data_IF_020831758884
#
_entry.id   IF_020831758884
#
_cell.length_a   1.000
_cell.length_b   1.000
_cell.length_c   1.000
_cell.angle_alpha   90.00
_cell.angle_beta   90.00
_cell.angle_gamma   90.00
#
_symmetry.space_group_name_H-M   'P 1'
#
loop_
_entity.id
_entity.type
_entity.pdbx_description
1 polymer ?
#
# COMPACT_ATOMS: atom_id res chain seq x y z
N UNK A 1 32.16 31.92 17.54
CA UNK A 1 33.08 30.48 16.64
C UNK A 1 31.81 29.67 16.80
N UNK A 2 31.43 29.02 15.62
CA UNK A 2 30.50 27.94 15.75
C UNK A 2 31.17 26.95 16.03
N UNK A 3 30.81 25.93 17.39
CA UNK A 3 31.06 24.42 17.63
C UNK A 3 30.75 23.48 16.55
N UNK A 4 32.56 22.80 16.09
CA UNK A 4 32.05 22.12 15.00
C UNK A 4 31.94 20.93 15.41
N UNK A 5 31.06 20.01 15.59
CA UNK A 5 30.76 18.56 16.08
C UNK A 5 31.75 17.25 15.26
N UNK A 6 32.77 17.11 15.74
CA UNK A 6 33.05 15.87 15.10
C UNK A 6 32.68 14.51 16.52
N UNK A 7 33.09 13.34 15.36
CA UNK A 7 32.69 12.44 16.13
C UNK A 7 31.59 11.47 16.40
N UNK A 8 30.60 11.84 16.00
CA UNK A 8 29.40 11.92 16.09
C UNK A 8 28.92 10.28 15.63
N UNK A 9 29.52 9.94 14.57
CA UNK A 9 29.20 8.42 13.66
C UNK A 9 29.98 7.24 14.95
N UNK A 10 30.89 7.66 15.76
CA UNK A 10 31.45 7.34 16.62
C UNK A 10 30.53 6.65 18.40
N UNK A 11 30.21 8.45 18.08
CA UNK A 11 29.27 7.88 19.56
C UNK A 11 27.82 7.16 19.06
N UNK A 12 27.59 6.89 18.10
CA UNK A 12 26.13 6.03 17.79
C UNK A 12 26.49 5.04 17.83
N UNK A 13 27.67 4.25 17.44
CA UNK A 13 28.20 3.30 16.50
C UNK A 13 28.45 2.40 18.62
N UNK A 14 29.33 3.73 19.50
CA UNK A 14 30.09 2.71 21.10
C UNK A 14 29.07 2.29 21.57
N UNK A 15 29.14 1.00 22.29
CA UNK A 15 28.76 0.44 22.99
C UNK A 15 28.17 1.06 24.62
N UNK A 16 29.10 2.16 25.02
CA UNK A 16 29.09 2.77 26.32
C UNK A 16 27.88 4.35 26.00
N UNK A 17 27.86 4.75 25.17
CA UNK A 17 26.76 5.32 24.86
C UNK A 17 25.37 5.08 24.70
N UNK A 18 24.67 5.28 26.05
CA UNK A 18 23.37 5.80 26.08
C UNK A 18 22.41 5.79 25.10
N UNK A 19 21.38 4.93 25.01
CA UNK A 19 20.42 5.03 23.65
C UNK A 19 19.63 6.25 23.74
N UNK A 20 19.46 7.00 24.96
CA UNK A 20 19.13 8.15 24.92
C UNK A 20 19.94 9.14 24.73
N UNK A 21 20.79 9.06 24.83
CA UNK A 21 22.10 10.19 24.22
C UNK A 21 21.81 9.91 22.73
N UNK A 22 22.03 8.95 22.38
CA UNK A 22 22.34 8.52 20.68
C UNK A 22 20.90 8.87 20.31
N UNK A 23 20.20 8.85 20.63
CA UNK A 23 18.58 9.53 19.93
C UNK A 23 18.69 11.05 19.91
N UNK A 24 19.41 11.54 21.03
CA UNK A 24 19.32 13.21 20.89
C UNK A 24 20.45 13.65 19.69
N UNK A 25 21.64 12.84 20.38
CA UNK A 25 23.06 13.10 18.82
C UNK A 25 22.47 12.70 17.18
N UNK A 26 21.82 12.06 17.51
CA UNK A 26 21.12 11.14 16.04
C UNK A 26 20.08 12.99 15.60
N UNK A 27 19.56 12.78 16.36
CA UNK A 27 18.07 14.13 16.10
C UNK A 27 18.88 15.71 15.91
N UNK A 28 20.04 15.79 16.58
CA UNK A 28 21.37 17.22 16.30
C UNK A 28 21.59 16.90 15.26
N UNK A 29 22.49 16.14 14.57
CA UNK A 29 22.43 15.83 13.91
C UNK A 29 22.13 15.63 12.55
N UNK A 30 20.78 15.77 12.96
CA UNK A 30 20.12 15.41 11.16
C UNK A 30 19.66 16.96 11.13
N UNK A 31 19.64 17.82 11.82
CA UNK A 31 19.33 19.00 11.68
C UNK A 31 20.45 20.15 11.56
N UNK A 32 21.23 19.72 12.42
CA UNK A 32 22.49 20.73 12.41
C UNK A 32 23.33 20.83 11.05
N UNK A 33 23.43 22.06 10.71
CA UNK A 33 24.68 21.85 9.34
C UNK A 33 26.27 22.14 10.15
N UNK A 34 26.23 22.10 11.04
CA UNK A 34 27.65 22.36 11.79
C UNK A 34 28.14 20.46 12.25
N UNK A 35 27.56 19.71 12.09
CA UNK A 35 27.82 18.22 12.17
C UNK A 35 28.29 17.94 11.39
N UNK A 36 30.00 17.66 11.06
CA UNK A 36 30.48 17.03 10.13
C UNK A 36 30.25 15.22 10.12
N UNK A 37 29.18 14.99 8.97
CA UNK A 37 29.40 13.57 8.80
C UNK A 37 29.55 13.05 7.00
N UNK A 38 29.82 12.33 6.70
CA UNK A 38 30.13 12.30 5.49
C UNK A 38 29.04 11.58 4.93
N UNK A 39 27.71 11.90 4.01
CA UNK A 39 26.58 11.19 3.50
C UNK A 39 25.60 11.17 4.89
N UNK A 40 25.71 12.46 5.66
CA UNK A 40 24.93 12.42 6.94
C UNK A 40 23.50 11.83 6.83
N UNK A 41 22.84 11.63 5.70
CA UNK A 41 21.16 11.50 5.53
C UNK A 41 21.14 10.16 5.82
N UNK A 42 22.07 9.15 4.85
CA UNK A 42 21.92 7.73 4.51
C UNK A 42 22.71 7.38 5.99
N UNK A 43 23.69 7.87 6.51
CA UNK A 43 24.06 7.65 7.91
C UNK A 43 22.86 7.49 8.59
N UNK A 44 22.44 8.32 8.83
CA UNK A 44 21.46 8.15 10.05
C UNK A 44 20.28 7.83 9.70
N UNK A 45 19.76 7.10 8.41
CA UNK A 45 19.01 6.69 8.15
C UNK A 45 19.24 5.10 8.46
N UNK A 46 20.49 4.77 8.18
CA UNK A 46 21.11 3.59 8.19
C UNK A 46 21.12 2.92 9.97
N UNK A 47 21.37 3.79 10.30
CA UNK A 47 22.01 3.56 12.07
C UNK A 47 20.39 3.62 12.48
N UNK A 48 19.29 4.32 12.11
CA UNK A 48 18.09 4.03 12.54
C UNK A 48 17.71 2.96 12.68
N UNK A 49 17.64 2.16 11.21
CA UNK A 49 17.16 1.31 10.36
C UNK A 49 17.68 -0.20 10.99
N UNK A 50 18.99 0.26 10.94
CA UNK A 50 19.68 -1.07 11.91
C UNK A 50 19.38 -1.22 13.32
N UNK A 51 19.41 -0.17 14.51
CA UNK A 51 19.05 -0.21 15.69
C UNK A 51 17.61 -0.77 15.68
N UNK A 52 15.89 -0.39 14.93
CA UNK A 52 15.42 -1.25 14.61
C UNK A 52 15.07 -2.34 14.34
N UNK A 53 16.04 -3.13 12.96
CA UNK A 53 16.44 -4.36 12.69
C UNK A 53 16.80 -5.37 13.73
N UNK A 54 18.20 -4.82 14.41
CA UNK A 54 18.69 -5.27 15.67
C UNK A 54 17.84 -5.60 16.95
N UNK A 55 17.22 -4.86 17.02
CA UNK A 55 16.06 -5.39 18.39
C UNK A 55 14.95 -5.79 17.33
N UNK A 56 14.34 -6.09 16.21
CA UNK A 56 13.58 -6.90 15.83
C UNK A 56 14.04 -8.37 15.81
N UNK A 57 15.09 -8.56 15.27
CA UNK A 57 16.12 -9.79 15.43
C UNK A 57 16.72 -10.49 16.60
N UNK A 58 15.78 -9.65 17.91
CA UNK A 58 16.77 -9.81 19.22
C UNK A 58 18.31 -9.73 19.62
N UNK A 59 18.57 -9.14 18.62
CA UNK A 59 20.53 -9.00 18.36
C UNK A 59 21.01 -7.63 19.35
N UNK A 60 19.44 -6.61 19.85
CA UNK A 60 19.76 -5.59 20.56
C UNK A 60 18.67 -5.50 21.80
N UNK A 61 18.66 -5.20 22.72
CA UNK A 61 17.45 -4.67 23.94
C UNK A 61 17.42 -3.39 24.03
N UNK A 62 16.46 -3.13 23.77
CA UNK A 62 15.49 -1.52 23.62
C UNK A 62 14.64 -1.70 24.90
N UNK A 63 14.55 -0.46 25.43
CA UNK A 63 13.56 -0.05 26.51
C UNK A 63 12.22 0.32 25.43
N UNK A 64 11.49 0.32 26.20
CA UNK A 64 10.03 1.04 25.36
C UNK A 64 9.86 2.26 24.69
N UNK A 65 10.34 3.00 25.72
CA UNK A 65 10.63 4.86 25.33
C UNK A 65 11.68 4.76 24.39
N UNK A 66 12.83 4.19 24.32
CA UNK A 66 13.62 4.41 23.31
C UNK A 66 13.30 3.75 22.12
N UNK A 67 12.65 2.65 21.93
CA UNK A 67 11.91 2.28 20.65
C UNK A 67 11.00 3.12 20.40
N UNK A 68 9.87 3.58 20.98
CA UNK A 68 9.59 4.56 20.69
C UNK A 68 9.82 5.85 19.97
N UNK A 69 10.99 5.82 20.70
CA UNK A 69 11.90 7.41 20.59
C UNK A 69 12.89 6.99 19.03
N UNK A 70 13.41 5.71 18.29
CA UNK A 70 13.78 5.53 17.25
C UNK A 70 12.74 5.78 16.42
N UNK A 71 11.68 4.88 16.69
CA UNK A 71 10.23 4.88 15.52
C UNK A 71 9.91 6.60 14.77
N UNK A 72 9.39 7.30 15.69
CA UNK A 72 9.79 8.58 15.73
C UNK A 72 11.03 9.38 15.33
N UNK A 73 12.34 9.26 15.67
CA UNK A 73 12.86 9.78 14.68
C UNK A 73 13.46 9.37 13.53
N UNK A 74 13.13 7.99 13.02
CA UNK A 74 12.70 7.53 11.84
C UNK A 74 11.64 8.23 11.13
N UNK A 75 10.76 8.16 11.29
CA UNK A 75 9.71 8.96 10.67
C UNK A 75 9.80 10.93 10.62
N UNK A 76 10.76 11.35 11.09
CA UNK A 76 11.31 12.79 11.28
C UNK A 76 12.14 12.97 10.39
N UNK A 77 12.70 12.06 9.71
CA UNK A 77 13.77 11.73 9.05
C UNK A 77 13.48 11.73 7.22
N UNK A 78 12.49 10.91 7.63
CA UNK A 78 11.48 10.35 6.04
C UNK A 78 10.50 11.74 6.17
N UNK A 79 10.25 12.40 7.14
CA UNK A 79 9.32 13.75 6.39
C UNK A 79 9.73 14.93 6.48
N UNK A 80 11.34 15.01 6.34
CA UNK A 80 12.39 16.11 6.54
C UNK A 80 12.22 16.57 5.35
N UNK A 81 11.93 17.87 5.07
CA UNK A 81 12.31 18.82 3.70
C UNK A 81 13.10 18.40 3.53
N UNK A 82 14.31 18.64 4.30
CA UNK A 82 15.78 18.24 4.11
C UNK A 82 15.80 16.39 2.99
N UNK A 83 15.22 15.68 3.87
CA UNK A 83 15.19 14.27 2.41
C UNK A 83 14.57 14.89 1.32
N UNK A 84 13.57 15.29 1.30
CA UNK A 84 12.82 15.61 -0.09
C UNK A 84 13.79 16.40 -0.93
N UNK A 85 14.62 17.18 -0.68
CA UNK A 85 15.71 18.49 -1.25
C UNK A 85 16.39 17.77 -1.71
N UNK A 86 17.18 16.36 -1.08
CA UNK A 86 18.28 15.53 -0.83
C UNK A 86 17.71 14.56 -2.45
N UNK A 87 16.88 13.77 -2.38
CA UNK A 87 16.05 13.24 -3.13
C UNK A 87 15.75 14.20 -4.85
N UNK A 88 15.08 14.54 -4.56
CA UNK A 88 14.91 15.67 -5.92
C UNK A 88 16.25 16.21 -6.57
N UNK A 89 17.53 16.73 -5.69
CA UNK A 89 18.26 16.73 -5.95
C UNK A 89 19.35 15.54 -6.78
N UNK A 90 18.83 14.41 -6.77
CA UNK A 90 19.59 13.33 -7.27
C UNK A 90 20.46 12.65 -7.12
N UNK A 91 21.22 13.30 -5.22
CA UNK A 91 21.65 12.47 -4.47
C UNK A 91 20.92 10.78 -3.89
N UNK A 92 22.43 10.20 -4.06
CA UNK A 92 21.90 8.77 -4.15
C UNK A 92 21.61 8.38 -2.18
N UNK A 93 20.55 8.82 -1.87
CA UNK A 93 20.23 8.03 -0.78
C UNK A 93 18.81 7.03 -0.82
N UNK A 94 19.81 6.27 -0.64
CA UNK A 94 19.65 4.74 -0.93
C UNK A 94 18.76 4.40 0.32
N UNK A 95 17.11 4.87 0.05
CA UNK A 95 16.01 3.47 1.11
C UNK A 95 16.21 2.77 0.51
N UNK A 96 16.81 1.76 1.26
CA UNK A 96 16.84 0.31 0.29
C UNK A 96 15.53 -0.55 0.64
N UNK A 97 14.69 -0.69 -0.75
CA UNK A 97 13.61 -0.96 -0.16
C UNK A 97 13.48 -2.24 0.55
N UNK A 98 14.00 -2.90 0.79
CA UNK A 98 13.98 -4.49 1.68
C UNK A 98 13.93 -3.56 3.37
N UNK A 99 14.93 -2.89 3.62
CA UNK A 99 14.40 -2.03 4.27
C UNK A 99 12.86 -1.15 4.90
N UNK A 100 12.73 -0.28 3.55
CA UNK A 100 11.37 0.00 4.05
C UNK A 100 10.12 -1.19 4.16
N UNK A 101 10.56 -2.56 3.45
CA UNK A 101 9.51 -3.05 3.43
C UNK A 101 9.72 -3.82 5.13
N UNK A 102 11.11 -4.21 5.30
CA UNK A 102 10.98 -4.58 7.13
C UNK A 102 10.38 -3.50 7.90
N UNK A 103 10.67 -2.52 7.58
CA UNK A 103 9.90 -1.46 8.61
C UNK A 103 8.06 -1.67 8.60
N UNK A 104 8.26 -1.62 7.66
CA UNK A 104 6.30 -0.99 7.45
C UNK A 104 6.10 -2.67 8.36
N UNK A 105 6.63 -4.08 7.71
CA UNK A 105 6.10 -5.21 8.42
C UNK A 105 6.26 -5.08 10.14
N UNK A 106 7.65 -4.56 10.31
CA UNK A 106 7.35 -4.44 11.83
C UNK A 106 6.59 -3.46 12.43
N UNK A 107 6.45 -2.28 12.21
CA UNK A 107 5.84 -1.20 12.56
C UNK A 107 3.68 -1.86 12.36
N UNK A 108 4.07 -2.49 11.29
CA UNK A 108 2.34 -2.95 11.27
C UNK A 108 2.20 -3.86 12.08
N UNK A 109 3.01 -4.35 13.23
CA UNK A 109 2.73 -5.50 14.29
C UNK A 109 2.10 -4.23 15.67
N UNK A 110 2.41 -3.14 15.42
CA UNK A 110 1.60 -2.25 16.51
C UNK A 110 0.81 -1.42 16.22
N UNK A 111 -0.69 -1.46 16.49
CA UNK A 111 -1.69 -0.54 15.58
C UNK A 111 -1.66 1.12 15.85
N UNK A 112 -0.59 1.22 17.33
CA UNK A 112 -0.24 2.55 17.41
C UNK A 112 0.62 3.96 16.56
N UNK A 113 1.52 2.61 15.62
CA UNK A 113 2.28 3.31 14.85
C UNK A 113 1.59 3.22 13.41
N UNK A 114 0.41 3.11 13.33
CA UNK A 114 -0.38 2.94 11.93
C UNK A 114 -0.63 4.55 11.55
N UNK A 115 -0.49 5.07 12.49
CA UNK A 115 -0.59 6.83 12.09
C UNK A 115 0.52 7.77 11.89
N UNK A 116 1.25 6.90 12.86
CA UNK A 116 2.19 8.15 13.06
C UNK A 116 4.12 7.38 12.44
N UNK A 117 3.31 6.07 11.89
CA UNK A 117 5.11 5.71 11.07
C UNK A 117 4.32 4.64 9.82
N UNK A 118 3.49 3.92 10.11
CA UNK A 118 3.40 2.72 9.02
C UNK A 118 3.02 3.61 7.44
N UNK A 119 1.33 3.83 7.85
CA UNK A 119 1.34 4.99 6.55
C UNK A 119 2.20 5.82 5.87
N UNK A 120 2.70 6.65 6.87
CA UNK A 120 3.57 8.07 5.89
C UNK A 120 5.06 6.78 5.64
N UNK A 121 5.39 5.67 6.24
CA UNK A 121 6.28 5.16 4.77
C UNK A 121 5.81 4.58 3.95
N UNK A 122 4.86 4.41 3.73
CA UNK A 122 4.06 3.33 2.76
C UNK A 122 4.02 5.17 1.81
N UNK A 123 3.46 6.07 2.11
CA UNK A 123 3.32 7.38 1.77
C UNK A 123 4.76 7.98 0.94
N UNK A 124 5.65 7.71 2.00
CA UNK A 124 6.95 7.69 1.12
C UNK A 124 7.61 6.67 -0.05
N UNK A 125 7.41 5.61 0.46
CA UNK A 125 7.55 4.66 -0.87
C UNK A 125 6.44 5.16 -2.04
N UNK A 126 5.48 4.98 -2.00
CA UNK A 126 4.29 5.37 -3.15
C UNK A 126 4.93 7.19 -3.75
N UNK A 127 5.84 7.74 -3.22
CA UNK A 127 6.36 8.97 -3.60
C UNK A 127 7.50 8.88 -4.49
N UNK A 128 8.74 7.67 -4.02
CA UNK A 128 9.45 7.31 -4.98
C UNK A 128 8.88 6.33 -5.89
N UNK A 129 8.03 5.63 -6.32
CA UNK A 129 7.39 4.78 -6.82
C UNK A 129 6.74 5.95 -8.26
N UNK A 130 6.08 6.97 -7.91
CA UNK A 130 5.94 8.03 -8.84
C UNK A 130 7.30 8.30 -9.69
N UNK A 131 8.50 8.21 -9.31
CA UNK A 131 9.52 9.05 -9.84
C UNK A 131 9.72 7.63 -11.33
N UNK A 132 8.82 6.44 -11.62
CA UNK A 132 9.22 5.80 -12.45
C UNK A 132 9.84 4.96 -12.52
N UNK A 133 10.20 3.98 -13.88
CA UNK A 133 11.54 2.89 -14.19
C UNK A 133 12.17 3.33 -14.14
N UNK A 134 13.01 5.04 -14.63
CA UNK A 134 14.11 5.59 -14.33
C UNK A 134 15.04 5.64 -12.74
N UNK A 135 14.49 5.35 -11.59
CA UNK A 135 14.94 5.51 -10.87
C UNK A 135 14.88 3.58 -10.21
N UNK A 136 13.68 3.25 -10.54
CA UNK A 136 13.43 1.81 -10.17
C UNK A 136 12.88 0.55 -11.05
N UNK A 137 14.00 0.47 -11.62
CA UNK A 137 14.20 -0.56 -13.13
C UNK A 137 13.94 -2.06 -12.79
N UNK A 138 14.15 -2.34 -11.51
CA UNK A 138 14.23 -4.06 -11.45
C UNK A 138 13.02 -4.30 -10.64
N UNK A 139 12.24 -5.54 -11.33
CA UNK A 139 11.32 -5.45 -11.19
C UNK A 139 11.22 -6.34 -9.35
N UNK A 140 12.38 -7.01 -9.04
CA UNK A 140 12.17 -7.20 -7.10
C UNK A 140 12.38 -5.87 -6.56
N UNK A 141 12.40 -4.83 -7.30
CA UNK A 141 12.16 -3.52 -5.63
C UNK A 141 10.54 -3.12 -5.84
N UNK A 142 9.39 -3.47 -7.00
CA UNK A 142 8.08 -3.59 -7.09
C UNK A 142 7.78 -4.64 -6.22
N UNK A 143 8.41 -5.56 -6.06
CA UNK A 143 8.02 -6.85 -5.45
C UNK A 143 7.82 -6.59 -3.92
N UNK A 144 9.35 -5.95 -3.54
CA UNK A 144 9.38 -5.57 -1.70
C UNK A 144 8.61 -4.53 -1.66
N UNK A 145 8.45 -3.92 -2.25
CA UNK A 145 6.94 -2.52 -2.19
C UNK A 145 5.54 -3.19 -2.02
N UNK A 146 5.48 -4.40 -2.74
CA UNK A 146 3.69 -5.25 -2.88
C UNK A 146 3.70 -6.02 -1.54
N UNK A 147 5.00 -6.63 -0.98
CA UNK A 147 5.51 -7.25 -0.19
C UNK A 147 5.30 -6.31 1.50
N UNK A 148 5.39 -5.04 1.29
CA UNK A 148 5.09 -4.22 2.35
C UNK A 148 3.85 -4.04 2.47
N UNK A 149 3.02 -3.11 1.19
CA UNK A 149 2.27 -3.14 1.52
C UNK A 149 0.67 -4.61 1.64
N UNK A 150 1.40 -5.38 1.67
CA UNK A 150 0.79 -7.00 2.18
C UNK A 150 0.68 -6.34 3.61
N UNK A 151 1.78 -5.86 4.27
CA UNK A 151 1.90 -6.39 5.78
C UNK A 151 1.08 -5.17 6.51
N UNK A 152 0.33 -3.81 5.96
CA UNK A 152 -0.27 -2.76 6.46
C UNK A 152 -1.42 -3.73 6.96
N UNK A 153 -1.80 -3.34 8.14
CA UNK A 153 -2.95 -3.38 8.75
C UNK A 153 -4.16 -3.02 8.14
N UNK A 154 -5.01 -3.94 7.85
CA UNK A 154 -6.78 -3.24 7.43
C UNK A 154 -8.09 -3.55 8.47
N UNK A 155 -7.36 -4.66 9.38
CA UNK A 155 -8.54 -4.80 10.55
C UNK A 155 -7.90 -4.19 11.67
N UNK A 156 -9.07 -4.50 12.75
CA UNK A 156 -9.11 -3.65 14.16
C UNK A 156 -8.72 -2.24 13.80
N UNK A 157 -9.11 -1.48 13.31
CA UNK A 157 -8.95 -0.10 13.16
C UNK A 157 -10.29 1.05 12.76
N UNK A 158 -9.64 1.98 13.64
CA UNK A 158 -10.95 3.04 13.69
C UNK A 158 -11.14 3.00 12.11
N UNK A 159 -12.31 4.28 11.45
CA UNK A 159 -12.70 4.20 10.52
C UNK A 159 -11.82 5.13 10.09
N UNK A 160 -11.28 6.27 10.77
CA UNK A 160 -10.21 7.30 10.12
C UNK A 160 -9.25 6.39 9.72
N UNK A 161 -8.70 5.66 10.36
CA UNK A 161 -7.49 5.11 10.12
C UNK A 161 -7.31 4.35 9.61
N UNK A 162 -8.61 3.33 9.43
CA UNK A 162 -8.93 2.11 8.05
C UNK A 162 -8.76 3.44 6.85
N UNK A 163 -9.57 4.38 6.81
CA UNK A 163 -9.22 5.10 5.69
C UNK A 163 -8.05 5.50 4.85
N UNK A 164 -6.98 5.92 6.27
CA UNK A 164 -5.68 6.60 5.55
C UNK A 164 -4.94 5.32 5.11
N UNK A 165 -5.05 3.89 5.99
CA UNK A 165 -3.99 3.16 5.69
C UNK A 165 -4.51 2.79 3.91
N UNK A 166 -5.97 2.31 3.53
CA UNK A 166 -6.78 2.08 2.33
C UNK A 166 -5.83 3.20 1.21
N UNK A 167 -6.10 4.19 1.58
CA UNK A 167 -5.54 5.18 0.75
C UNK A 167 -4.00 5.06 0.52
N UNK A 168 -3.62 5.12 1.23
CA UNK A 168 -2.12 4.81 1.28
C UNK A 168 -1.72 3.77 0.55
N UNK A 169 -2.50 2.35 0.41
CA UNK A 169 -1.99 1.27 -0.55
C UNK A 169 -2.72 1.40 -1.34
N UNK A 170 -3.93 1.92 -1.90
CA UNK A 170 -4.43 2.58 -3.14
C UNK A 170 -3.53 3.00 -3.91
N UNK A 171 -2.72 4.50 -3.19
CA UNK A 171 -2.46 5.18 -4.10
C UNK A 171 -0.88 4.67 -4.35
N UNK A 172 -0.30 3.60 -3.86
CA UNK A 172 0.53 2.93 -4.00
C UNK A 172 0.66 1.92 -5.18
N UNK A 173 -0.45 1.26 -5.20
CA UNK A 173 -1.13 0.18 -6.44
C UNK A 173 -1.49 1.19 -7.81
N UNK A 174 -1.57 2.26 -7.38
CA UNK A 174 -1.96 3.23 -8.60
C UNK A 174 -0.95 3.83 -9.02
N UNK A 175 0.23 3.97 -8.39
CA UNK A 175 1.34 4.50 -8.62
C UNK A 175 2.58 3.42 -9.43
N UNK A 176 2.21 2.03 -8.94
CA UNK A 176 2.84 1.11 -9.65
C UNK A 176 2.31 0.65 -10.84
N UNK A 177 0.96 0.96 -11.41
CA UNK A 177 0.28 0.61 -12.29
C UNK A 177 0.27 1.74 -13.21
N UNK A 178 0.95 2.89 -13.48
CA UNK A 178 0.94 4.06 -13.82
C UNK A 178 2.59 4.22 -14.34
N UNK A 179 3.48 4.12 -13.51
CA UNK A 179 4.90 4.05 -13.30
C UNK A 179 5.73 3.41 -13.48
N UNK A 180 5.31 2.20 -13.82
CA UNK A 180 6.08 0.76 -13.33
C UNK A 180 5.10 -0.34 -14.16
N UNK A 181 5.21 -0.23 -15.89
CA UNK A 181 3.84 -0.58 -16.27
C UNK A 181 5.20 -2.11 -17.03
N UNK A 182 6.34 -2.03 -17.65
CA UNK A 182 7.24 -2.73 -17.96
C UNK A 182 7.54 -4.26 -16.78
N UNK A 183 7.44 -3.36 -15.52
CA UNK A 183 8.01 -4.68 -14.52
C UNK A 183 6.70 -5.47 -13.78
N UNK A 184 5.36 -4.59 -14.55
CA UNK A 184 3.98 -5.34 -13.99
C UNK A 184 3.59 -6.85 -14.56
N UNK A 185 4.46 -7.06 -15.41
CA UNK A 185 4.08 -7.90 -16.20
C UNK A 185 4.70 -9.82 -15.02
N UNK A 186 5.65 -9.28 -14.47
CA UNK A 186 6.46 -10.27 -13.40
C UNK A 186 5.68 -9.74 -12.03
N UNK A 187 5.02 -8.61 -11.67
CA UNK A 187 4.26 -8.63 -10.52
C UNK A 187 2.96 -8.75 -10.33
N UNK A 188 2.36 -8.94 -11.54
CA UNK A 188 1.22 -8.87 -11.58
C UNK A 188 0.42 -9.79 -10.32
N UNK A 189 0.69 -11.04 -10.05
CA UNK A 189 0.12 -11.94 -9.29
C UNK A 189 0.33 -11.22 -7.77
N UNK A 190 1.70 -10.80 -6.94
CA UNK A 190 1.90 -9.81 -5.85
C UNK A 190 1.02 -8.83 -6.01
N UNK A 191 0.89 -8.02 -7.07
CA UNK A 191 0.07 -6.90 -7.55
C UNK A 191 -1.57 -6.74 -7.10
N UNK A 192 -2.06 -8.33 -7.65
CA UNK A 192 -3.34 -8.64 -7.65
C UNK A 192 -3.85 -9.36 -6.14
N UNK A 193 -2.35 -9.79 -5.18
CA UNK A 193 -2.85 -10.25 -4.03
C UNK A 193 -3.05 -8.93 -3.23
N UNK A 194 -2.59 -7.81 -3.13
CA UNK A 194 -2.37 -6.16 -2.75
C UNK A 194 -3.88 -5.96 -2.99
N UNK A 195 -4.16 -5.81 -4.09
CA UNK A 195 -5.37 -5.22 -4.59
C UNK A 195 -6.42 -6.13 -3.98
N UNK A 196 -6.58 -7.45 -4.21
CA UNK A 196 -7.71 -8.35 -3.42
C UNK A 196 -7.83 -8.49 -2.33
N UNK A 197 -6.83 -7.69 -1.39
CA UNK A 197 -6.82 -7.43 0.10
C UNK A 197 -7.86 -6.49 0.26
N UNK A 198 -7.48 -5.17 -0.58
CA UNK A 198 -8.41 -4.39 -0.58
C UNK A 198 -10.15 -4.25 -0.41
N UNK A 199 -9.90 -5.47 -2.30
CA UNK A 199 -11.37 -5.90 -2.29
C UNK A 199 -12.22 -6.48 -1.16
N UNK A 200 -11.40 -7.55 -0.46
CA UNK A 200 -11.96 -8.20 0.34
C UNK A 200 -11.91 -7.52 1.54
N UNK A 201 -11.44 -6.63 2.27
CA UNK A 201 -11.52 -5.49 3.42
C UNK A 201 -12.55 -4.62 3.13
N UNK A 202 -12.71 -3.94 1.80
CA UNK A 202 -13.84 -3.09 1.78
C UNK A 202 -15.25 -3.83 1.87
N UNK A 203 -15.02 -4.99 1.20
CA UNK A 203 -16.55 -5.96 0.76
C UNK A 203 -17.30 -6.40 2.69
N UNK A 204 -16.09 -6.84 3.63
CA UNK A 204 -16.24 -6.97 5.01
C UNK A 204 -16.41 -5.90 5.93
N UNK A 205 -15.68 -4.89 5.93
CA UNK A 205 -16.20 -3.95 6.37
C UNK A 205 -17.38 -3.13 5.89
N UNK A 206 -18.06 -3.00 4.78
CA UNK A 206 -19.01 -2.98 3.64
C UNK A 206 -20.29 -3.79 4.12
N UNK A 207 -20.31 -4.63 4.91
CA UNK A 207 -21.28 -5.46 5.17
C UNK A 207 -22.80 -4.55 6.07
N UNK A 208 -23.82 -4.69 5.62
CA UNK A 208 -25.17 -4.60 6.20
C UNK A 208 -24.99 -4.70 7.02
N UNK A 209 -24.66 -4.19 8.31
CA UNK A 209 -24.76 -4.56 9.75
C UNK A 209 -26.18 -3.71 9.93
N UNK A 210 -26.85 -4.45 11.12
CA UNK A 210 -28.32 -3.94 11.84
C UNK A 210 -28.74 -2.44 12.03
N UNK A 211 -29.58 -2.23 12.18
CA UNK A 211 -30.10 -0.35 12.46
C UNK A 211 -29.10 -0.14 13.16
N UNK A 212 -28.44 -0.23 13.96
CA UNK A 212 -27.42 0.53 14.43
C UNK A 212 -26.08 1.39 13.22
N UNK A 213 -26.49 1.63 12.08
CA UNK A 213 -25.07 2.39 11.42
C UNK A 213 -25.19 4.07 11.31
N UNK A 214 -23.74 4.31 12.04
CA UNK A 214 -23.30 5.34 12.48
C UNK A 214 -23.08 5.76 11.59
N UNK A 215 -24.04 7.06 10.90
CA UNK A 215 -23.70 7.57 9.33
C UNK A 215 -22.41 7.68 9.10
N UNK A 216 -20.97 8.56 9.95
CA UNK A 216 -20.05 8.62 9.69
C UNK A 216 -18.89 7.71 9.28
N UNK A 217 -19.28 6.86 9.72
CA UNK A 217 -18.49 5.30 9.81
C UNK A 217 -18.97 4.87 7.83
N UNK A 218 -20.18 5.35 7.70
CA UNK A 218 -20.96 4.56 6.55
C UNK A 218 -20.13 5.40 5.01
N UNK A 219 -19.63 6.67 5.49
CA UNK A 219 -18.82 7.29 4.24
C UNK A 219 -17.78 7.38 4.00
N UNK A 220 -17.47 6.82 4.90
CA UNK A 220 -15.82 6.11 4.87
C UNK A 220 -15.51 5.02 4.52
N UNK A 221 -16.31 3.77 4.14
CA UNK A 221 -16.63 2.80 3.37
C UNK A 221 -16.94 3.22 1.98
N UNK A 222 -18.08 3.96 2.13
CA UNK A 222 -18.16 4.11 0.99
C UNK A 222 -17.13 4.84 -0.38
N UNK A 223 -16.77 5.79 0.23
CA UNK A 223 -15.27 6.57 -0.44
C UNK A 223 -14.25 5.56 -0.68
N UNK A 224 -14.34 4.34 0.53
CA UNK A 224 -13.17 3.56 -0.40
C UNK A 224 -13.58 2.59 -0.95
N UNK A 225 -15.29 2.48 -1.18
CA UNK A 225 -15.20 1.50 -2.52
C UNK A 225 -15.28 2.18 -3.57
N UNK A 226 -15.61 3.20 -3.84
CA UNK A 226 -15.45 4.48 -5.15
C UNK A 226 -13.45 4.02 -5.20
N UNK A 227 -12.65 4.03 -4.42
CA UNK A 227 -11.24 3.97 -4.96
C UNK A 227 -11.02 2.55 -5.58
N UNK A 228 -11.53 1.43 -5.17
CA UNK A 228 -11.60 0.00 -5.30
C UNK A 228 -12.05 0.29 -6.80
N UNK A 229 -13.42 0.67 -7.03
CA UNK A 229 -14.24 1.12 -8.14
C UNK A 229 -12.80 1.39 -9.45
N UNK A 230 -12.28 2.73 -8.92
CA UNK A 230 -11.58 3.53 -9.93
C UNK A 230 -10.01 2.30 -10.36
N UNK A 231 -9.86 1.90 -9.34
CA UNK A 231 -8.57 0.80 -9.76
C UNK A 231 -8.93 -0.27 -10.58
N UNK A 232 -10.70 -0.68 -10.56
CA UNK A 232 -10.51 -1.66 -11.29
C UNK A 232 -10.56 -1.00 -13.36
N UNK A 233 -11.13 0.00 -13.15
CA UNK A 233 -11.17 0.76 -14.04
C UNK A 233 -9.61 1.46 -15.09
N UNK A 234 -8.61 1.55 -13.71
CA UNK A 234 -7.93 1.38 -14.25
C UNK A 234 -6.61 0.18 -15.12
N UNK A 235 -6.94 -0.73 -14.33
CA UNK A 235 -6.32 -2.29 -14.44
C UNK A 235 -6.99 -2.43 -15.99
N UNK A 236 -8.51 -1.97 -15.92
CA UNK A 236 -8.92 -2.80 -17.18
C UNK A 236 -8.19 -1.57 -18.32
N UNK A 237 -7.99 -0.67 -18.13
CA UNK A 237 -7.50 0.07 -19.45
C UNK A 237 -6.57 -0.07 -19.70
N UNK A 238 -5.14 -0.81 -18.75
CA UNK A 238 -3.64 -1.62 -19.32
C UNK A 238 -4.20 -2.96 -19.51
N UNK A 239 -5.18 -3.51 -19.96
CA UNK A 239 -5.58 -4.60 -20.45
C UNK A 239 -3.95 -5.72 -20.72
N UNK A 240 -3.98 -5.40 -21.17
CA UNK A 240 -2.77 -6.45 -22.22
C UNK A 240 -1.62 -7.14 -20.41
N UNK A 241 -1.39 -6.81 -19.62
CA UNK A 241 -0.91 -6.76 -18.45
C UNK A 241 -1.77 -7.86 -17.83
N UNK A 242 -3.18 -7.99 -17.65
CA UNK A 242 -4.12 -8.55 -17.26
C UNK A 242 -5.04 -9.29 -17.63
N UNK A 243 -5.32 -9.55 -18.73
CA UNK A 243 -6.40 -10.01 -19.60
C UNK A 243 -6.42 -11.80 -19.30
N UNK A 244 -5.38 -12.13 -19.49
CA UNK A 244 -5.20 -13.65 -18.53
C UNK A 244 -5.50 -14.30 -16.99
N UNK A 245 -5.74 -12.82 -16.45
CA UNK A 245 -6.08 -12.99 -14.82
C UNK A 245 -7.11 -12.32 -14.17
N UNK A 246 -8.18 -12.11 -15.72
CA UNK A 246 -9.44 -11.29 -15.62
C UNK A 246 -10.53 -12.26 -14.86
N UNK A 247 -10.35 -13.83 -15.65
CA UNK A 247 -11.46 -14.69 -14.92
C UNK A 247 -11.18 -14.94 -13.56
N UNK A 248 -9.58 -14.80 -12.87
CA UNK A 248 -9.43 -15.16 -11.38
C UNK A 248 -9.84 -13.85 -10.95
N UNK A 249 -9.80 -12.66 -11.16
CA UNK A 249 -10.36 -11.78 -10.15
C UNK A 249 -11.41 -11.86 -10.30
N UNK A 250 -12.59 -12.08 -11.65
CA UNK A 250 -14.03 -12.51 -11.01
C UNK A 250 -14.07 -13.62 -10.17
N UNK A 251 -13.27 -14.34 -10.31
CA UNK A 251 -14.11 -15.58 -9.18
C UNK A 251 -13.05 -15.28 -7.97
N UNK A 252 -12.12 -14.51 -7.84
CA UNK A 252 -11.97 -14.22 -6.23
C UNK A 252 -13.01 -13.19 -5.67
N UNK A 253 -13.79 -12.25 -6.76
CA UNK A 253 -15.03 -11.15 -6.40
C UNK A 253 -16.25 -12.15 -6.03
N UNK A 254 -16.15 -12.87 -7.01
CA UNK A 254 -17.99 -13.54 -6.11
C UNK A 254 -17.55 -14.23 -5.41
N UNK A 255 -16.45 -14.58 -5.47
CA UNK A 255 -16.13 -16.13 -3.68
C UNK A 255 -16.23 -15.06 -2.32
N UNK A 256 -15.71 -13.80 -2.41
CA UNK A 256 -15.93 -13.39 -1.26
C UNK A 256 -17.39 -12.56 -0.97
N UNK A 257 -17.94 -11.76 -2.44
CA UNK A 257 -19.04 -11.51 -2.42
C UNK A 257 -20.69 -12.99 -1.21
N UNK A 258 -20.22 -14.01 -1.72
CA UNK A 258 -20.67 -15.01 -1.38
C UNK A 258 -20.91 -14.88 0.23
N UNK A 259 -19.84 -14.36 1.04
CA UNK A 259 -19.43 -14.28 2.22
C UNK A 259 -20.62 -13.57 3.22
N UNK A 260 -20.68 -12.39 2.45
CA UNK A 260 -21.04 -11.18 2.96
C UNK A 260 -22.13 -10.38 2.10
N UNK A 261 -23.08 -9.97 2.83
CA UNK A 261 -24.16 -9.09 2.61
C UNK A 261 -23.80 -7.70 2.64
N UNK A 262 -23.77 -7.09 1.29
CA UNK A 262 -23.25 -5.67 1.28
C UNK A 262 -24.17 -4.22 1.18
N UNK A 263 -23.53 -3.46 2.09
CA UNK A 263 -25.40 -2.75 1.68
C UNK A 263 -24.88 -1.74 0.13
N UNK A 264 -26.02 -1.53 -0.09
CA UNK A 264 -26.63 -1.09 -1.53
C UNK A 264 -25.53 -0.12 -2.08
N UNK A 265 -25.01 1.15 -1.48
CA UNK A 265 -24.59 2.21 -1.87
C UNK A 265 -22.86 1.39 -2.47
N UNK A 266 -22.36 0.37 -1.05
CA UNK A 266 -21.31 -0.38 -1.62
C UNK A 266 -20.92 -1.46 -2.41
N UNK A 267 -21.99 -1.82 -2.72
CA UNK A 267 -22.64 -3.23 -3.61
C UNK A 267 -22.12 -2.72 -5.32
N UNK A 268 -23.40 -1.18 -5.17
CA UNK A 268 -22.99 -0.67 -6.24
C UNK A 268 -22.04 -0.36 -7.10
N UNK A 269 -20.80 0.28 -5.96
CA UNK A 269 -19.58 0.47 -6.56
C UNK A 269 -18.74 -0.30 -6.94
N UNK A 270 -18.73 -1.50 -6.00
CA UNK A 270 -18.60 -3.16 -6.80
C UNK A 270 -18.54 -3.19 -8.22
N UNK A 271 -19.96 -3.22 -7.58
CA UNK A 271 -20.26 -3.87 -9.27
C UNK A 271 -19.80 -3.67 -10.36
N UNK A 272 -20.00 -1.88 -10.21
CA UNK A 272 -19.47 -1.21 -11.37
C UNK A 272 -18.41 -1.32 -11.90
N UNK A 273 -17.25 -1.69 -10.87
CA UNK A 273 -16.14 -1.99 -10.90
C UNK A 273 -15.66 -3.11 -11.42
N UNK A 274 -15.87 -4.26 -10.75
CA UNK A 274 -16.13 -5.34 -11.58
C UNK A 274 -16.60 -5.64 -13.37
N UNK A 275 -17.75 -4.80 -13.22
CA UNK A 275 -18.01 -4.84 -15.02
C UNK A 275 -16.88 -4.47 -15.87
N UNK A 276 -15.90 -3.72 -15.37
CA UNK A 276 -14.90 -3.27 -16.45
C UNK A 276 -14.24 -4.57 -16.35
N UNK A 277 -13.55 -4.91 -15.65
CA UNK A 277 -13.32 -6.93 -15.13
C UNK A 277 -13.90 -7.90 -16.35
N UNK A 278 -15.08 -7.54 -16.49
CA UNK A 278 -16.09 -8.58 -16.96
C UNK A 278 -16.11 -8.18 -18.47
N UNK A 279 -15.71 -7.15 -19.45
CA UNK A 279 -15.21 -6.52 -20.04
C UNK A 279 -14.03 -7.01 -20.62
N UNK A 280 -13.14 -7.89 -19.78
CA UNK A 280 -12.40 -8.27 -19.91
C UNK A 280 -12.10 -9.82 -20.37
N UNK A 281 -13.03 -10.16 -19.76
CA UNK A 281 -13.45 -12.02 -19.99
C UNK A 281 -13.49 -12.36 -21.33
N UNK A 282 -12.85 -13.27 -22.24
CA UNK A 282 -12.98 -13.82 -23.06
C UNK A 282 -14.15 -14.90 -22.77
N UNK A 283 -14.65 -15.69 -24.11
CA UNK A 283 -15.45 -16.72 -24.05
C UNK A 283 -14.97 -17.93 -23.18
N UNK A 284 -13.82 -18.22 -22.86
CA UNK A 284 -13.03 -19.58 -22.32
C UNK A 284 -13.27 -18.79 -21.01
N UNK A 285 -12.74 -17.71 -20.72
CA UNK A 285 -12.81 -17.11 -19.21
C UNK A 285 -14.52 -17.18 -18.63
N UNK A 286 -15.23 -16.60 -19.47
CA UNK A 286 -16.69 -17.02 -18.91
C UNK A 286 -16.79 -18.94 -18.73
N UNK A 287 -16.58 -19.21 -19.71
CA UNK A 287 -16.90 -20.90 -19.97
C UNK A 287 -16.34 -21.49 -17.95
N UNK A 288 -15.11 -20.69 -18.13
CA UNK A 288 -14.26 -21.14 -16.69
C UNK A 288 -14.87 -21.20 -15.58
N UNK A 289 -15.52 -19.86 -15.85
CA UNK A 289 -15.98 -19.20 -13.92
C UNK A 289 -17.67 -20.38 -14.26
N UNK A 290 -18.21 -20.09 -15.34
CA UNK A 290 -19.44 -20.83 -15.45
C UNK A 290 -19.47 -22.85 -14.71
N UNK A 291 -18.09 -23.12 -15.35
CA UNK A 291 -17.89 -24.74 -15.00
C UNK A 291 -17.09 -24.89 -13.91
N UNK A 292 -15.82 -23.65 -13.26
CA UNK A 292 -15.32 -24.15 -12.16
C UNK A 292 -15.35 -23.60 -10.94
N UNK A 293 -16.50 -22.80 -10.49
CA UNK A 293 -16.79 -22.35 -9.52
C UNK A 293 -17.67 -23.56 -8.73
N UNK A 294 -17.57 -23.29 -7.29
CA UNK A 294 -18.28 -24.35 -6.65
C UNK A 294 -19.58 -23.30 -6.78
N UNK A 295 -21.05 -24.43 -6.59
CA UNK A 295 -21.97 -24.38 -7.16
C UNK A 295 -23.01 -23.25 -6.20
N UNK A 296 -22.22 -22.53 -4.91
CA UNK A 296 -22.77 -21.43 -4.76
C UNK A 296 -22.17 -20.20 -4.79
N UNK A 297 -20.92 -20.24 -5.64
CA UNK A 297 -20.15 -19.41 -5.75
C UNK A 297 -20.66 -18.86 -7.42
N UNK A 298 -20.93 -19.99 -8.14
CA UNK A 298 -21.76 -19.93 -9.97
C UNK A 298 -22.66 -19.41 -9.24
N UNK A 299 -23.84 -19.76 -8.28
CA UNK A 299 -25.10 -18.79 -8.33
C UNK A 299 -24.68 -17.07 -8.59
N UNK A 300 -24.11 -17.13 -7.33
CA UNK A 300 -23.79 -15.41 -7.50
C UNK A 300 -23.00 -15.64 -8.81
N UNK A 301 -22.10 -15.67 -9.30
CA UNK A 301 -21.90 -15.58 -10.52
C UNK A 301 -22.45 -15.09 -11.49
N UNK A 302 -23.89 -16.49 -11.89
CA UNK A 302 -24.59 -16.12 -12.71
C UNK A 302 -25.74 -15.11 -12.41
N UNK A 303 -25.61 -14.72 -11.18
CA UNK A 303 -26.79 -13.58 -10.89
C UNK A 303 -25.82 -12.35 -11.48
N UNK A 304 -24.62 -11.97 -10.96
CA UNK A 304 -23.99 -11.05 -11.49
C UNK A 304 -23.87 -10.53 -13.00
N UNK A 305 -23.60 -12.06 -13.86
CA UNK A 305 -23.27 -11.99 -15.00
C UNK A 305 -24.69 -11.72 -15.68
N UNK A 306 -25.64 -12.49 -15.57
CA UNK A 306 -27.40 -12.15 -15.78
C UNK A 306 -27.17 -10.42 -15.71
N UNK A 307 -26.94 -9.76 -14.85
CA UNK A 307 -26.82 -8.09 -14.80
C UNK A 307 -25.85 -7.78 -15.83
N UNK A 308 -25.04 -7.88 -15.47
CA UNK A 308 -24.10 -7.67 -16.13
C UNK A 308 -24.26 -7.41 -18.04
N UNK A 309 -24.83 -8.66 -18.74
CA UNK A 309 -25.55 -8.36 -19.75
C UNK A 309 -26.76 -7.68 -20.14
N UNK A 310 -27.29 -7.55 -19.22
CA UNK A 310 -28.71 -6.82 -19.14
C UNK A 310 -28.65 -5.17 -19.21
N UNK A 311 -28.23 -5.04 -18.39
CA UNK A 311 -27.88 -3.53 -18.12
C UNK A 311 -26.54 -2.65 -18.66
N UNK A 312 -25.19 -3.44 -18.41
CA UNK A 312 -23.82 -2.93 -18.47
C UNK A 312 -23.19 -2.77 -19.99
N UNK A 313 -23.21 -3.89 -20.28
CA UNK A 313 -22.56 -4.63 -21.96
C UNK A 313 -23.46 -3.86 -22.77
N UNK A 314 -24.86 -3.27 -23.18
CA UNK A 314 -25.64 -3.04 -24.56
C UNK A 314 -25.13 -1.51 -24.09
N UNK A 315 -25.07 -0.81 -22.53
CA UNK A 315 -24.83 0.46 -22.01
C UNK A 315 -23.64 1.00 -22.74
N UNK A 316 -22.19 -0.18 -23.06
CA UNK A 316 -21.26 0.44 -22.96
C UNK A 316 -20.66 0.46 -24.50
N UNK A 317 -21.45 -0.75 -25.17
CA UNK A 317 -21.37 -0.82 -26.78
C UNK A 317 -23.09 0.58 -27.17
N UNK A 318 -23.75 1.64 -26.92
CA UNK A 318 -24.03 2.18 -26.94
C UNK A 318 -23.20 3.41 -26.85
N UNK A 319 -22.44 3.62 -26.03
CA UNK A 319 -21.69 4.49 -25.76
C UNK A 319 -20.97 4.84 -26.76
N UNK A 320 -20.02 3.28 -26.73
CA UNK A 320 -18.75 3.22 -28.38
C UNK A 320 -19.09 3.78 -29.92
N UNK A 321 -20.69 3.55 -29.63
CA UNK A 321 -21.33 3.80 -31.24
C UNK A 321 -21.07 5.46 -31.35
N UNK A 322 -21.39 6.28 -30.25
CA UNK A 322 -21.47 7.80 -30.54
C UNK A 322 -20.42 8.79 -30.33
N UNK A 323 -19.19 8.05 -29.48
CA UNK A 323 -17.86 8.51 -29.84
C UNK A 323 -16.44 8.03 -31.07
N UNK A 324 -17.83 8.09 -31.83
CA UNK A 324 -16.66 8.02 -33.39
C UNK A 324 -16.52 9.43 -33.73
#
# INVERSE_FOLDING_TARGET
MAAIYSGIHLKLKSPHTPWEDKLKLARFAWISSQCLLPNKEQVLLDWCTYALTGWYNKKVELSQTVLEGLWSCLNDFLHSRKLHVTIKEGKPVSVRLNMAQFLVRSSSQVTSLAVTFTIPTVTAMTTLLRQGEGLIRNSHHVVLVLGALHAVPLDHLTAVVYQSAFLAIHEALFAIIQCHTQVMLNAAPSFLNVFYRLVTSIMQEGRQRGAADTGGESEVYLQCSRLVERMYSHIAAISENFTTLSAFMVAQYVTELQKVTLRSDIKLRLTEGIYHILDLCLEHDIKFLTTGLQTGVREVFNELYSSYTHYHKPKRQGEDKYTV
#
